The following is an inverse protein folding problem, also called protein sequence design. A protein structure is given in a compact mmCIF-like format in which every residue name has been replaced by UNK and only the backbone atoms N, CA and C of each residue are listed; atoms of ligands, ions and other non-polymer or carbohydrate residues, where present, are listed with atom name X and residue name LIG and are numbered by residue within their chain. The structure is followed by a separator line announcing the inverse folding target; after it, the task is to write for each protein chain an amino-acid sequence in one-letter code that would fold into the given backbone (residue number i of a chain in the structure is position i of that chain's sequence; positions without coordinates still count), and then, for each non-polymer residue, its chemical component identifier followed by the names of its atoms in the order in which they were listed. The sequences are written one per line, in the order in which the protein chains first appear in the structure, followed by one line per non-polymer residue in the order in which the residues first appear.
data_IF_582103613777
#
_entry.id   IF_582103613777
#
_cell.length_a   1.000
_cell.length_b   1.000
_cell.length_c   1.000
_cell.angle_alpha   90.00
_cell.angle_beta   90.00
_cell.angle_gamma   90.00
#
_symmetry.space_group_name_H-M   'P 1'
#
loop_
_entity.id
_entity.type
_entity.pdbx_description
1 polymer ?
#
# COMPACT_ATOMS: atom_id res chain seq x y z
N UNK A 1 19.42 2.27 -1.60
CA UNK A 1 21.07 3.16 -0.94
C UNK A 1 21.75 3.99 -1.59
N UNK A 2 22.06 3.54 -2.77
CA UNK A 2 23.38 4.56 -3.57
C UNK A 2 22.17 5.78 -3.77
N UNK A 3 21.16 5.79 -4.43
CA UNK A 3 20.54 7.08 -3.98
C UNK A 3 20.20 8.20 -2.72
N UNK A 4 20.25 7.53 -1.93
CA UNK A 4 20.51 7.75 -0.23
C UNK A 4 21.37 8.36 0.06
N UNK A 5 22.76 7.89 -0.51
CA UNK A 5 23.95 7.99 0.09
C UNK A 5 24.30 9.02 -0.90
N UNK A 6 23.89 9.60 -2.20
CA UNK A 6 24.15 10.80 -2.98
C UNK A 6 23.49 11.98 -2.35
N UNK A 7 22.03 11.77 -1.77
CA UNK A 7 21.60 12.89 -1.36
C UNK A 7 22.12 13.17 0.17
N UNK A 8 22.86 12.26 0.64
CA UNK A 8 23.66 12.83 1.92
C UNK A 8 24.81 12.81 1.62
N UNK A 9 25.43 13.16 0.34
CA UNK A 9 26.89 13.84 -0.32
C UNK A 9 27.57 12.69 -0.29
N UNK A 10 27.41 11.54 -0.14
CA UNK A 10 28.00 10.31 -0.11
C UNK A 10 28.15 9.76 -1.72
N UNK A 11 28.94 10.00 -2.77
CA UNK A 11 29.02 9.10 -4.00
C UNK A 11 29.99 8.39 -4.05
N UNK A 12 29.10 7.12 -3.92
CA UNK A 12 29.52 5.56 -3.59
C UNK A 12 29.02 4.67 -5.09
N UNK A 13 29.58 4.47 -5.61
CA UNK A 13 29.37 3.05 -6.86
C UNK A 13 28.59 1.93 -6.18
N UNK A 14 27.86 1.04 -6.77
CA UNK A 14 27.52 -0.01 -6.49
C UNK A 14 28.60 -1.36 -5.55
N UNK A 15 29.44 -1.34 -6.27
CA UNK A 15 30.56 -2.06 -5.63
C UNK A 15 31.32 -1.76 -4.26
N UNK A 16 31.48 -0.09 -4.07
CA UNK A 16 31.74 0.03 -2.42
C UNK A 16 30.92 0.05 -1.70
N UNK A 17 29.81 0.32 -2.38
CA UNK A 17 28.28 0.22 -1.25
C UNK A 17 28.56 -1.58 -0.83
N UNK A 18 28.64 -2.73 -1.91
CA UNK A 18 28.63 -4.02 -1.44
C UNK A 18 29.65 -4.06 -0.51
N UNK A 19 30.98 -3.74 -1.18
CA UNK A 19 32.01 -3.99 0.05
C UNK A 19 32.05 -3.50 1.07
N UNK A 20 31.62 -2.36 1.46
CA UNK A 20 31.21 -1.88 2.94
C UNK A 20 30.21 -2.12 3.87
N UNK A 21 29.32 -2.74 3.16
CA UNK A 21 28.41 -3.63 3.46
C UNK A 21 29.02 -5.15 4.11
N UNK A 22 29.53 -5.60 3.43
CA UNK A 22 30.44 -6.59 3.73
C UNK A 22 31.47 -6.10 4.74
N UNK A 23 32.17 -5.20 4.87
CA UNK A 23 33.27 -4.70 6.14
C UNK A 23 32.11 -4.74 6.93
N UNK A 24 31.40 -4.41 7.17
CA UNK A 24 30.07 -3.53 8.73
C UNK A 24 29.13 -5.04 8.90
N UNK A 25 29.08 -6.15 8.00
CA UNK A 25 28.34 -6.77 8.31
C UNK A 25 27.18 -6.96 8.20
N UNK A 26 26.49 -6.14 7.50
CA UNK A 26 25.14 -5.02 6.87
C UNK A 26 24.51 -6.57 5.75
N UNK A 27 23.33 -6.73 6.41
CA UNK A 27 23.11 -7.88 5.62
C UNK A 27 21.71 -7.54 5.47
N UNK A 28 20.51 -7.44 4.06
CA UNK A 28 19.27 -7.39 4.56
C UNK A 28 18.37 -8.76 4.84
N UNK A 29 17.83 -8.76 5.77
CA UNK A 29 16.62 -9.52 6.68
C UNK A 29 15.34 -9.26 5.65
N UNK A 30 15.39 -10.85 4.98
CA UNK A 30 14.31 -10.95 4.54
C UNK A 30 13.37 -12.16 4.54
N UNK A 31 12.06 -12.41 5.42
CA UNK A 31 11.32 -13.49 5.21
C UNK A 31 10.69 -13.69 3.80
N UNK A 32 10.92 -15.08 3.88
CA UNK A 32 10.80 -16.04 2.13
C UNK A 32 9.05 -16.44 1.88
N UNK A 33 8.50 -16.07 3.59
CA UNK A 33 6.99 -16.89 3.75
C UNK A 33 5.84 -16.19 3.17
N UNK A 34 5.70 -16.93 1.50
CA UNK A 34 4.26 -16.42 1.10
C UNK A 34 2.92 -17.25 1.15
N UNK A 35 1.77 -17.19 1.86
CA UNK A 35 0.45 -17.22 2.14
C UNK A 35 -0.53 -16.46 1.47
N UNK A 36 -1.15 -17.47 0.53
CA UNK A 36 -2.67 -16.64 -0.08
C UNK A 36 -3.65 -16.75 1.30
N UNK A 37 -4.26 -15.72 1.69
CA UNK A 37 -5.00 -15.64 2.62
C UNK A 37 -6.28 -15.27 2.75
N UNK A 38 -6.68 -14.59 1.26
CA UNK A 38 -8.05 -14.03 0.46
C UNK A 38 -9.41 -15.32 0.76
N UNK A 39 -10.03 -15.07 1.34
CA UNK A 39 -11.45 -15.91 1.02
C UNK A 39 -12.32 -15.80 0.12
N UNK A 40 -12.09 -15.88 -1.33
CA UNK A 40 -12.75 -15.40 -2.47
C UNK A 40 -14.13 -16.71 -2.66
N UNK A 41 -14.41 -17.75 -1.28
CA UNK A 41 -15.62 -18.55 -1.44
C UNK A 41 -16.40 -17.80 -0.47
N UNK A 42 -17.75 -16.86 -1.60
CA UNK A 42 -18.09 -16.81 -0.73
C UNK A 42 -19.84 -16.55 -2.34
N UNK A 43 -20.98 -16.01 -1.95
CA UNK A 43 -21.86 -15.98 -3.03
C UNK A 43 -22.38 -14.52 -3.43
N UNK A 44 -21.01 -13.49 -3.41
CA UNK A 44 -21.28 -12.21 -3.09
C UNK A 44 -21.05 -11.79 -5.13
N UNK A 45 -21.70 -10.91 -5.59
CA UNK A 45 -21.19 -11.08 -7.09
C UNK A 45 -19.80 -10.10 -7.09
N UNK A 46 -19.07 -10.67 -8.20
CA UNK A 46 -17.56 -10.28 -8.41
C UNK A 46 -17.41 -9.08 -9.21
N UNK A 47 -17.24 -8.05 -8.96
CA UNK A 47 -16.44 -7.02 -10.35
C UNK A 47 -15.79 -7.48 -11.78
N UNK A 48 -15.71 -6.87 -12.92
CA UNK A 48 -14.77 -7.49 -13.86
C UNK A 48 -13.72 -7.17 -13.82
N UNK A 49 -12.57 -7.49 -13.80
CA UNK A 49 -10.93 -6.76 -13.62
C UNK A 49 -10.63 -6.15 -15.12
N UNK A 50 -10.55 -4.24 -14.64
CA UNK A 50 -10.51 -3.18 -14.95
C UNK A 50 -8.98 -2.82 -15.48
N UNK A 51 -8.11 -3.37 -14.62
CA UNK A 51 -6.98 -3.23 -14.47
C UNK A 51 -5.85 -4.02 -15.21
N UNK A 52 -6.69 -5.26 -15.23
CA UNK A 52 -5.62 -6.22 -16.51
C UNK A 52 -4.56 -6.05 -16.23
N UNK A 53 -3.74 -6.00 -15.32
CA UNK A 53 -2.39 -5.80 -14.61
C UNK A 53 -1.40 -4.36 -15.19
N UNK A 54 -2.39 -3.87 -16.34
CA UNK A 54 -1.76 -2.64 -16.35
C UNK A 54 -1.87 -1.53 -15.46
N UNK A 55 -1.21 -1.62 -14.69
CA UNK A 55 -0.71 -0.20 -13.87
C UNK A 55 -0.20 1.14 -14.27
N UNK A 56 -0.56 1.45 -15.18
CA UNK A 56 -0.12 2.53 -16.40
C UNK A 56 -0.98 3.70 -16.36
N UNK A 57 -1.58 4.20 -14.72
CA UNK A 57 -2.08 5.88 -14.67
C UNK A 57 -1.49 6.92 -15.14
N UNK A 58 -1.50 7.93 -15.50
CA UNK A 58 -1.43 9.04 -15.99
C UNK A 58 -1.37 10.33 -15.07
N UNK A 59 -1.75 10.17 -13.79
CA UNK A 59 -2.33 11.04 -12.88
C UNK A 59 -2.67 10.01 -11.58
N UNK A 60 -2.49 11.16 -10.40
CA UNK A 60 -3.29 11.30 -9.39
C UNK A 60 -4.56 10.90 -9.13
N UNK A 61 -5.02 9.80 -8.56
CA UNK A 61 -6.79 9.54 -8.12
C UNK A 61 -7.10 8.94 -9.63
N UNK A 62 -6.14 7.68 -10.69
CA UNK A 62 -6.96 7.55 -11.24
C UNK A 62 -7.42 5.86 -11.30
N UNK A 63 -6.30 5.19 -10.16
CA UNK A 63 -6.66 4.14 -9.57
C UNK A 63 -5.87 4.13 -8.54
N UNK A 64 -7.19 3.46 -7.38
CA UNK A 64 -6.49 2.42 -6.82
C UNK A 64 -6.50 2.00 -6.19
N UNK A 65 -5.20 0.82 -5.74
CA UNK A 65 -5.17 -0.74 -5.30
C UNK A 65 -5.61 -1.09 -3.90
N UNK A 66 -6.74 -1.71 -3.58
CA UNK A 66 -6.86 -2.03 -1.84
C UNK A 66 -6.40 -3.60 -1.63
N UNK A 67 -6.33 -3.64 -0.01
CA UNK A 67 -6.24 -4.96 0.34
C UNK A 67 -5.90 -4.97 1.63
N UNK A 68 -6.44 -6.24 2.69
CA UNK A 68 -6.18 -6.51 3.81
C UNK A 68 -4.74 -7.02 4.13
N UNK A 69 -4.09 -6.92 5.41
CA UNK A 69 -3.12 -7.72 6.05
C UNK A 69 -2.88 -7.82 7.47
N UNK A 70 -2.19 -8.42 7.53
CA UNK A 70 -2.54 -8.74 9.10
C UNK A 70 -0.82 -8.81 9.87
N UNK A 71 -1.09 -8.47 11.51
CA UNK A 71 0.27 -8.10 11.95
C UNK A 71 -0.19 -8.89 13.12
N UNK A 72 0.80 -9.81 13.89
CA UNK A 72 0.87 -10.66 14.60
C UNK A 72 1.39 -9.66 16.16
N UNK A 73 0.40 -9.81 17.21
CA UNK A 73 1.01 -9.07 18.52
C UNK A 73 0.95 -10.22 19.25
N UNK A 74 1.32 -9.90 20.77
CA UNK A 74 0.56 -10.99 21.72
C UNK A 74 -0.85 -10.99 22.34
N UNK A 75 -1.23 -10.14 22.05
CA UNK A 75 -2.70 -9.45 22.33
C UNK A 75 -3.68 -10.63 21.00
N UNK A 76 -3.11 -10.98 19.96
CA UNK A 76 -3.74 -11.51 18.75
C UNK A 76 -3.14 -10.73 17.34
N UNK A 77 -4.17 -10.94 16.59
CA UNK A 77 -3.87 -10.29 15.49
C UNK A 77 -4.75 -8.99 15.49
N UNK A 78 -3.64 -7.77 14.53
CA UNK A 78 -4.22 -6.64 14.59
C UNK A 78 -4.16 -6.81 12.53
N UNK A 79 -5.47 -6.02 12.30
CA UNK A 79 -5.65 -6.10 10.82
C UNK A 79 -5.48 -4.69 10.81
N UNK A 80 -4.93 -4.83 9.43
CA UNK A 80 -4.76 -3.84 8.47
C UNK A 80 -5.49 -3.52 6.97
N UNK A 81 -6.83 -2.53 6.91
CA UNK A 81 -6.47 -2.64 5.48
C UNK A 81 -6.11 -1.30 5.05
N UNK A 82 -5.38 -1.34 3.63
CA UNK A 82 -4.83 -0.44 3.07
C UNK A 82 -5.38 0.09 1.64
N UNK A 83 -5.54 0.97 1.12
CA UNK A 83 -5.38 1.89 -0.20
C UNK A 83 -4.44 2.48 -0.14
N UNK A 84 -4.05 1.94 -1.58
CA UNK A 84 -2.66 2.95 -2.67
C UNK A 84 -2.60 3.28 -3.92
N UNK A 85 -2.42 4.50 -3.71
CA UNK A 85 -2.63 5.01 -5.54
C UNK A 85 -1.66 4.71 -6.45
N UNK A 86 -2.20 3.92 -7.43
CA UNK A 86 -1.15 3.53 -8.25
C UNK A 86 0.08 4.30 -8.95
N UNK A 87 -0.22 5.64 -9.45
CA UNK A 87 0.23 6.85 -9.74
C UNK A 87 1.48 7.44 -9.02
N UNK A 88 1.06 7.42 -7.80
CA UNK A 88 2.27 8.55 -7.01
C UNK A 88 2.66 7.25 -5.51
N UNK A 89 2.08 6.05 -5.66
CA UNK A 89 2.54 5.33 -4.75
C UNK A 89 2.31 5.25 -3.32
N UNK A 90 1.37 6.43 -3.27
CA UNK A 90 1.07 6.81 -1.74
C UNK A 90 0.04 5.94 -1.30
N UNK A 91 0.25 5.86 0.19
CA UNK A 91 -0.79 4.80 0.83
C UNK A 91 -1.70 6.51 1.55
N UNK A 92 -2.77 6.18 0.58
CA UNK A 92 -3.70 7.04 0.52
C UNK A 92 -5.04 7.19 1.59
N UNK A 93 -5.00 6.10 2.14
CA UNK A 93 -6.03 5.83 3.31
C UNK A 93 -5.87 4.58 3.51
N UNK A 94 -5.73 4.29 4.80
CA UNK A 94 -5.74 3.01 5.90
C UNK A 94 -6.65 3.12 7.40
N UNK A 95 -7.00 1.89 7.65
CA UNK A 95 -7.76 1.65 8.65
C UNK A 95 -6.89 0.20 9.33
N UNK A 96 -6.86 0.16 11.02
CA UNK A 96 -6.54 -0.76 11.86
C UNK A 96 -7.64 -1.53 12.65
N UNK A 97 -7.07 -2.42 12.74
CA UNK A 97 -8.45 -3.33 14.19
C UNK A 97 -7.88 -4.34 14.18
N UNK A 98 -8.86 -4.90 15.31
CA UNK A 98 -9.04 -6.22 16.12
C UNK A 98 -9.51 -6.97 15.15
N UNK A 99 -10.52 -6.98 14.13
CA UNK A 99 -11.50 -8.23 13.45
C UNK A 99 -11.39 -7.14 11.79
N UNK A 100 -11.07 -8.61 11.29
CA UNK A 100 -10.97 -8.37 9.56
C UNK A 100 -12.63 -8.12 9.11
N UNK A 101 -13.27 -6.68 9.42
CA UNK A 101 -14.95 -6.62 9.06
C UNK A 101 -14.73 -5.71 7.75
N UNK A 102 -15.85 -5.63 7.39
CA UNK A 102 -16.17 -4.71 6.13
C UNK A 102 -15.95 -3.40 6.87
N UNK A 103 -16.22 -3.06 7.97
CA UNK A 103 -16.32 -1.34 8.60
C UNK A 103 -14.86 -0.87 8.17
N UNK A 104 -13.69 -2.01 8.54
CA UNK A 104 -12.22 -2.00 8.37
C UNK A 104 -11.86 -1.22 6.86
N UNK A 105 -12.43 -1.86 5.73
CA UNK A 105 -12.68 -1.36 4.74
C UNK A 105 -12.89 -0.04 3.96
N UNK A 106 -14.51 0.11 4.69
CA UNK A 106 -15.12 0.79 4.86
C UNK A 106 -14.22 2.00 5.07
N UNK A 107 -13.51 2.24 6.72
CA UNK A 107 -13.19 3.14 6.98
C UNK A 107 -11.84 3.80 6.55
N UNK A 108 -10.81 2.54 5.97
CA UNK A 108 -9.97 2.82 5.12
C UNK A 108 -10.38 3.72 3.45
N UNK A 109 -11.10 3.27 3.01
CA UNK A 109 -12.19 3.90 1.75
C UNK A 109 -12.16 5.75 2.14
N UNK A 110 -13.18 6.01 3.45
CA UNK A 110 -13.58 6.86 4.01
C UNK A 110 -12.52 7.62 4.40
N UNK A 111 -11.13 7.75 4.48
CA UNK A 111 -10.02 8.06 4.85
C UNK A 111 -9.43 8.54 3.56
N UNK A 112 -8.93 7.76 2.68
CA UNK A 112 -9.06 7.82 1.65
C UNK A 112 -9.56 8.81 1.13
N UNK A 113 -10.73 8.61 0.56
CA UNK A 113 -11.34 10.16 -0.14
C UNK A 113 -11.73 11.09 0.41
N UNK A 114 -11.66 11.24 1.90
CA UNK A 114 -11.64 12.45 2.53
C UNK A 114 -10.54 13.54 2.30
N UNK A 115 -9.22 12.46 2.54
CA UNK A 115 -7.75 13.28 2.01
C UNK A 115 -7.93 13.72 0.67
N UNK A 116 -7.68 12.78 -0.45
CA UNK A 116 -7.47 13.32 -1.52
C UNK A 116 -8.81 13.47 -2.49
N UNK A 117 -9.71 13.50 -2.11
CA UNK A 117 -11.08 14.22 -2.94
C UNK A 117 -11.20 13.56 -4.49
N UNK A 118 -10.96 12.32 -4.56
CA UNK A 118 -10.87 12.57 -6.18
C UNK A 118 -12.27 12.76 -6.82
N UNK A 119 -12.44 12.49 -7.95
CA UNK A 119 -12.92 12.91 -9.10
C UNK A 119 -13.77 11.78 -9.03
N UNK A 120 -14.89 12.09 -9.69
CA UNK A 120 -15.65 10.30 -10.19
C UNK A 120 -15.39 9.77 -11.62
N UNK A 121 -15.29 8.78 -11.43
CA UNK A 121 -14.44 7.42 -12.61
C UNK A 121 -13.29 7.28 -11.88
N UNK A 122 -13.05 7.16 -11.09
CA UNK A 122 -11.57 6.29 -10.38
C UNK A 122 -11.94 4.86 -10.15
N UNK A 123 -10.56 3.86 -10.52
CA UNK A 123 -10.81 2.36 -10.60
C UNK A 123 -10.54 2.40 -9.33
N UNK A 124 -10.91 1.70 -8.81
CA UNK A 124 -11.13 1.32 -7.24
C UNK A 124 -10.83 -0.50 -6.98
N UNK A 125 -9.92 -1.32 -7.01
CA UNK A 125 -9.08 -2.15 -7.36
C UNK A 125 -9.35 -2.72 -6.18
N UNK A 126 -9.63 -4.54 -5.61
CA UNK A 126 -9.14 -5.35 -4.75
C UNK A 126 -9.39 -6.68 -5.01
N UNK A 127 -8.76 -7.48 -3.95
CA UNK A 127 -9.30 -9.24 -3.88
C UNK A 127 -10.60 -9.38 -4.27
N UNK A 128 -10.78 -10.20 -4.20
CA UNK A 128 -12.37 -11.13 -4.12
C UNK A 128 -12.37 -11.79 -1.99
N UNK A 129 -12.16 -10.55 -1.69
CA UNK A 129 -12.35 -10.79 -0.01
C UNK A 129 -14.01 -10.23 -0.10
N UNK A 130 -14.46 -11.18 0.99
CA UNK A 130 -15.99 -11.14 1.39
C UNK A 130 -16.31 -9.72 1.80
N UNK A 131 -15.05 -8.98 2.47
CA UNK A 131 -15.19 -7.50 2.75
C UNK A 131 -15.52 -6.46 1.69
N UNK A 132 -14.68 -7.18 0.69
CA UNK A 132 -15.01 -6.32 -0.66
C UNK A 132 -16.41 -6.46 -1.71
N UNK A 133 -16.33 -7.43 -1.20
CA UNK A 133 -17.43 -8.31 -2.33
C UNK A 133 -18.80 -7.69 -1.36
N UNK A 134 -19.02 -7.33 -0.53
CA UNK A 134 -20.28 -6.91 0.50
C UNK A 134 -20.99 -5.61 0.03
N UNK A 135 -22.37 -6.13 0.10
CA UNK A 135 -23.68 -4.97 -0.81
C UNK A 135 -23.14 -3.64 0.06
N UNK A 136 -23.22 -3.32 1.11
CA UNK A 136 -22.96 -1.57 1.50
C UNK A 136 -21.49 -0.99 1.34
N UNK A 137 -20.41 -2.12 1.24
CA UNK A 137 -19.13 -1.95 0.39
C UNK A 137 -19.13 -1.05 -0.61
N UNK A 138 -19.98 -2.17 -1.69
CA UNK A 138 -20.15 -1.49 -2.89
C UNK A 138 -21.43 -0.69 -3.11
N UNK A 139 -22.23 -0.03 -2.33
CA UNK A 139 -22.62 1.15 -2.35
C UNK A 139 -22.00 2.72 -1.54
N UNK A 140 -20.79 2.03 -1.02
CA UNK A 140 -20.36 2.95 -1.00
C UNK A 140 -19.07 3.28 -1.92
N UNK A 141 -18.78 2.49 -2.31
CA UNK A 141 -18.06 2.64 -3.95
C UNK A 141 -18.71 3.42 -4.66
N UNK A 142 -20.15 3.17 -5.12
CA UNK A 142 -21.05 4.00 -5.93
C UNK A 142 -21.30 5.13 -5.27
N UNK A 143 -21.15 4.89 -4.49
CA UNK A 143 -21.68 6.57 -3.45
C UNK A 143 -20.41 7.59 -3.83
N UNK A 144 -19.26 7.52 -3.71
CA UNK A 144 -18.29 7.87 -4.47
C UNK A 144 -17.93 7.99 -5.72
N UNK A 145 -18.58 7.87 -6.73
CA UNK A 145 -19.06 7.34 -8.24
C UNK A 145 -17.27 6.66 -8.56
N UNK A 146 -16.94 5.65 -8.18
CA UNK A 146 -15.99 4.97 -7.76
C UNK A 146 -16.14 3.74 -9.05
N UNK A 147 -15.16 3.19 -10.11
CA UNK A 147 -15.37 1.84 -10.61
C UNK A 147 -15.08 0.92 -9.97
N UNK A 148 -15.64 -0.18 -9.43
CA UNK A 148 -15.11 -1.32 -8.86
C UNK A 148 -14.18 -1.93 -9.83
N UNK A 149 -13.46 -2.74 -9.35
CA UNK A 149 -12.45 -3.20 -10.05
C UNK A 149 -11.70 -4.67 -9.11
N UNK A 150 -12.00 -6.00 -9.56
CA UNK A 150 -11.23 -7.07 -9.02
C UNK A 150 -10.80 -7.78 -9.14
N UNK A 151 -9.43 -8.19 -8.95
CA UNK A 151 -8.60 -9.80 -8.81
C UNK A 151 -9.56 -10.88 -9.53
N UNK A 152 -8.27 -11.89 -10.40
CA UNK A 152 -8.43 -13.06 -11.01
C UNK A 152 -8.63 -13.43 -9.64
N UNK A 153 -9.79 -14.53 -9.10
CA UNK A 153 -9.20 -15.58 -7.95
C UNK A 153 -8.15 -16.32 -7.73
N UNK A 154 -7.23 -16.09 -7.12
CA UNK A 154 -6.04 -16.52 -6.43
C UNK A 154 -5.30 -16.36 -7.40
N UNK A 155 -5.08 -14.73 -7.86
CA UNK A 155 -4.21 -14.05 -8.64
C UNK A 155 -3.54 -12.64 -8.05
N UNK A 156 -2.33 -13.08 -7.33
CA UNK A 156 -1.66 -12.21 -6.64
C UNK A 156 -0.93 -10.85 -7.61
N UNK A 157 -0.64 -11.24 -9.05
CA UNK A 157 -0.39 -10.18 -9.92
C UNK A 157 -1.08 -9.56 -10.37
N UNK A 158 -2.28 -9.50 -10.09
CA UNK A 158 -3.72 -8.55 -10.31
C UNK A 158 -3.18 -7.90 -9.15
N UNK A 159 -3.39 -7.93 -8.13
CA UNK A 159 -3.18 -6.48 -6.97
C UNK A 159 -1.32 -6.29 -6.73
N UNK A 160 -0.44 -6.29 -7.48
CA UNK A 160 0.91 -6.26 -7.23
C UNK A 160 1.52 -4.88 -6.82
N UNK A 161 0.92 -3.76 -6.74
CA UNK A 161 1.23 -2.98 -6.53
C UNK A 161 1.39 -2.79 -4.74
N UNK A 162 -0.36 -3.09 -4.56
CA UNK A 162 -0.54 -3.30 -3.18
C UNK A 162 0.23 -4.82 -2.48
N UNK A 163 0.75 -5.92 -3.18
CA UNK A 163 1.58 -6.65 -2.51
C UNK A 163 2.98 -6.45 -1.94
N UNK A 164 3.33 -5.27 -3.44
CA UNK A 164 5.07 -4.92 -3.30
C UNK A 164 4.84 -3.99 -2.12
N UNK A 165 3.98 -3.08 -1.63
CA UNK A 165 3.57 -1.86 -0.31
C UNK A 165 3.68 -3.13 0.84
N UNK A 166 2.73 -4.37 1.18
CA UNK A 166 2.90 -5.48 2.01
C UNK A 166 4.35 -5.95 2.17
N UNK A 167 5.08 -6.60 1.33
CA UNK A 167 6.52 -6.82 1.11
C UNK A 167 7.09 -6.25 2.21
N UNK A 168 6.94 -4.43 1.37
CA UNK A 168 8.33 -3.45 2.27
C UNK A 168 7.66 -3.69 3.73
N UNK A 169 6.27 -2.95 3.62
CA UNK A 169 6.55 -2.43 5.10
C UNK A 169 6.23 -4.08 6.66
N UNK A 170 6.37 -5.58 5.22
CA UNK A 170 6.22 -6.51 6.63
C UNK A 170 7.98 -6.72 6.51
N UNK A 171 8.38 -6.90 5.93
CA UNK A 171 10.18 -6.86 6.04
C UNK A 171 10.94 -5.77 6.40
N UNK A 172 10.12 -4.82 6.24
CA UNK A 172 11.16 -3.39 7.22
C UNK A 172 10.95 -3.28 8.23
N UNK A 173 9.64 -3.63 8.97
CA UNK A 173 9.36 -3.13 10.12
C UNK A 173 8.80 -4.38 10.72
N UNK A 174 7.76 -5.28 10.65
CA UNK A 174 7.33 -6.05 11.41
C UNK A 174 7.53 -7.43 11.78
N UNK A 175 8.94 -8.03 10.35
CA UNK A 175 9.27 -9.05 10.78
C UNK A 175 10.54 -9.11 11.47
N UNK A 176 10.89 -7.78 11.59
CA UNK A 176 11.95 -7.28 12.98
C UNK A 176 11.59 -6.82 14.41
N UNK A 177 10.00 -7.07 14.80
CA UNK A 177 9.48 -6.28 15.72
C UNK A 177 8.56 -7.18 16.47
N UNK A 178 9.12 -7.91 17.91
CA UNK A 178 7.60 -8.22 18.56
C UNK A 178 6.88 -7.05 19.06
N UNK A 179 5.28 -7.03 19.08
CA UNK A 179 4.12 -6.54 19.58
C UNK A 179 3.53 -6.76 20.56
N UNK A 180 4.14 -6.36 21.92
CA UNK A 180 3.07 -6.71 23.31
C UNK A 180 1.82 -6.46 23.44
N UNK A 181 1.42 -4.96 22.45
CA UNK A 181 -0.09 -4.91 22.41
C UNK A 181 -0.62 -4.55 20.72
N UNK A 182 -1.63 -4.37 20.60
CA UNK A 182 -1.79 -3.93 19.59
C UNK A 182 -1.77 -2.48 19.03
N UNK A 183 -1.90 -1.97 20.39
CA UNK A 183 -1.65 -0.14 20.34
C UNK A 183 -0.37 -0.11 19.88
N UNK A 184 0.73 -0.92 20.35
CA UNK A 184 2.26 -0.71 19.75
C UNK A 184 2.07 -0.60 18.75
N UNK A 185 1.71 -1.48 17.88
CA UNK A 185 1.69 -2.17 16.65
C UNK A 185 1.09 -1.43 15.53
N UNK A 186 0.26 -0.63 16.36
CA UNK A 186 -0.70 0.18 15.63
C UNK A 186 -0.23 1.64 15.27
N UNK A 187 0.38 2.07 16.51
CA UNK A 187 1.53 3.39 16.49
C UNK A 187 2.76 3.79 15.33
N UNK A 188 3.32 2.09 15.21
CA UNK A 188 4.55 2.00 14.76
C UNK A 188 3.89 2.06 13.27
N UNK A 189 2.82 1.15 12.85
CA UNK A 189 2.59 1.47 11.36
C UNK A 189 2.14 2.43 10.88
N UNK A 190 1.37 3.40 11.71
CA UNK A 190 1.00 4.79 11.53
C UNK A 190 2.28 5.63 11.36
N UNK A 191 3.32 5.90 11.75
CA UNK A 191 4.10 5.98 12.22
C UNK A 191 4.94 5.70 10.52
N UNK A 192 4.97 4.66 10.32
CA UNK A 192 6.21 3.90 8.96
C UNK A 192 5.04 4.58 8.00
N UNK A 193 3.93 4.80 8.03
CA UNK A 193 2.94 4.81 6.88
C UNK A 193 2.98 6.42 6.70
N UNK A 194 2.86 6.92 7.77
CA UNK A 194 2.50 8.62 7.30
C UNK A 194 4.37 9.15 7.31
N UNK A 195 4.94 8.81 8.07
CA UNK A 195 6.29 9.70 8.33
C UNK A 195 7.30 8.79 6.86
N UNK A 196 7.73 7.49 7.17
CA UNK A 196 8.73 7.24 6.81
C UNK A 196 8.25 6.90 4.92
N UNK A 197 7.28 5.81 4.93
CA UNK A 197 6.94 6.04 3.59
C UNK A 197 6.33 6.55 2.73
N UNK A 198 5.53 7.44 3.09
CA UNK A 198 4.89 8.45 2.18
C UNK A 198 5.49 9.82 2.24
N UNK A 199 6.60 10.13 3.43
CA UNK A 199 7.09 11.08 2.98
C UNK A 199 8.50 11.06 2.50
N UNK A 200 9.17 9.99 3.14
CA UNK A 200 10.79 9.80 3.12
C UNK A 200 11.06 8.54 2.26
N UNK A 201 10.12 7.69 1.90
CA UNK A 201 10.86 6.62 1.24
C UNK A 201 11.04 6.96 0.33
N UNK A 202 12.04 6.80 -0.47
CA UNK A 202 12.79 6.55 -2.05
C UNK A 202 11.80 5.45 -2.84
N UNK A 203 11.41 5.73 -4.07
CA UNK A 203 10.67 4.92 -5.16
C UNK A 203 11.60 4.79 -6.24
N UNK A 204 11.90 3.92 -6.74
CA UNK A 204 12.77 3.37 -8.14
C UNK A 204 11.34 4.33 -9.32
N UNK A 205 10.34 3.50 -9.34
CA UNK A 205 9.36 4.26 -10.35
C UNK A 205 9.33 5.15 -10.04
N UNK A 206 9.74 6.31 -9.39
CA UNK A 206 9.15 7.83 -8.57
C UNK A 206 10.16 8.47 -9.06
N UNK A 207 11.60 7.73 -9.91
CA UNK A 207 12.98 8.53 -9.98
C UNK A 207 14.09 8.67 -8.66
N UNK A 208 13.54 8.00 -7.68
CA UNK A 208 13.98 7.95 -6.60
C UNK A 208 13.64 9.13 -5.54
N UNK A 209 12.58 9.92 -5.74
CA UNK A 209 11.95 10.79 -4.50
C UNK A 209 10.64 9.51 -3.78
N UNK A 210 10.25 10.41 -2.79
CA UNK A 210 9.43 9.90 -2.06
C UNK A 210 8.02 9.97 -2.78
N UNK A 211 6.68 9.11 -2.04
CA UNK A 211 5.54 9.36 -3.21
C UNK A 211 4.62 10.83 -2.56
N UNK A 212 5.20 11.00 -1.67
CA UNK A 212 4.34 12.52 -1.25
C UNK A 212 5.10 13.69 -1.79
N UNK A 213 6.44 13.59 -2.37
CA UNK A 213 7.80 14.85 -3.01
C UNK A 213 6.53 14.41 -4.47
N UNK A 214 6.39 13.18 -5.23
CA UNK A 214 6.18 12.95 -6.37
C UNK A 214 4.87 13.58 -6.68
N UNK A 215 4.01 13.43 -6.06
CA UNK A 215 2.87 14.01 -5.98
C UNK A 215 2.94 15.69 -5.61
N UNK A 216 3.53 16.13 -4.83
CA UNK A 216 3.28 17.50 -4.67
C UNK A 216 4.44 18.20 -6.07
N UNK A 217 4.79 17.60 -6.66
CA UNK A 217 5.73 18.03 -7.82
C UNK A 217 4.76 18.13 -8.97
N UNK A 218 4.03 16.98 -9.08
CA UNK A 218 3.33 16.93 -10.58
C UNK A 218 2.22 17.65 -10.32
N UNK A 219 1.29 18.11 -8.61
CA UNK A 219 0.39 19.24 -8.30
C UNK A 219 0.61 20.32 -9.10
N UNK A 220 2.23 20.70 -8.45
CA UNK A 220 3.14 21.95 -8.91
C UNK A 220 2.90 22.57 -10.54
N UNK A 221 3.28 21.09 -11.29
CA UNK A 221 3.43 21.22 -12.95
C UNK A 221 2.19 21.34 -13.18
N UNK A 222 1.53 20.76 -12.79
CA UNK A 222 -0.36 21.00 -13.30
C UNK A 222 -1.04 22.05 -12.91
N UNK A 223 -0.54 23.13 -12.15
CA UNK A 223 -0.89 24.32 -11.83
C UNK A 223 -0.56 25.33 -12.41
N UNK A 224 0.79 25.34 -13.33
CA UNK A 224 1.68 26.12 -13.52
C UNK A 224 1.22 25.94 -15.51
N UNK A 225 0.92 24.98 -15.75
CA UNK A 225 0.51 24.41 -17.58
C UNK A 225 -1.14 24.78 -17.58
#
# INVERSE_FOLDING_TARGET
MQPELVSQGFNAGRDRIVRLRRELGLRCRQKRKFKATTNSNHAFPVAPNLLEQRFAPTRPNEAWVSDITYVPTDEGWLYLAGIKDVFTCEMVGYALGARMTQELTAQALWRAVRSKRPAPGLILHSDRGSQYCADDYRKLVAQFGMRASMSRKGNCYDNAPMESFWGSLKNEMIHHQRYATRANAESAIKEYIEIFYNRQRRHSRLGYVSPALFADNFNKQALAA
#
